data_IF_394776228518
#
_entry.id   IF_394776228518
#
_cell.length_a   1.000
_cell.length_b   1.000
_cell.length_c   1.000
_cell.angle_alpha   90.00
_cell.angle_beta   90.00
_cell.angle_gamma   90.00
#
_symmetry.space_group_name_H-M   'P 1'
#
loop_
_entity.id
_entity.type
_entity.pdbx_description
1 polymer ?
#
# COMPACT_ATOMS: atom_id res chain seq x y z
N UNK A 1 -14.94 4.78 -6.67
CA UNK A 1 -14.91 3.48 -6.44
C UNK A 1 -14.85 2.71 -5.16
N UNK A 2 -15.31 1.70 -5.04
CA UNK A 2 -15.48 0.97 -3.44
C UNK A 2 -14.26 0.52 -3.16
N UNK A 3 -14.08 0.45 -1.62
CA UNK A 3 -12.99 -0.13 -1.58
C UNK A 3 -12.97 -2.26 -1.92
N UNK A 4 -14.35 -2.69 -1.97
CA UNK A 4 -14.82 -4.05 -2.52
C UNK A 4 -14.18 -3.72 -3.89
N UNK A 5 -14.29 -3.12 -4.83
CA UNK A 5 -13.97 -3.20 -5.96
C UNK A 5 -12.31 -2.78 -6.18
N UNK A 6 -11.66 -2.40 -4.94
CA UNK A 6 -10.21 -2.13 -5.52
C UNK A 6 -9.96 -3.70 -5.04
N UNK A 7 -10.26 -4.40 -3.87
CA UNK A 7 -10.23 -5.68 -3.59
C UNK A 7 -10.07 -6.58 -4.24
N UNK A 8 -11.17 -6.34 -5.33
CA UNK A 8 -11.63 -7.21 -6.23
C UNK A 8 -10.41 -7.30 -7.46
N UNK A 9 -9.84 -6.26 -7.57
CA UNK A 9 -8.91 -5.92 -8.24
C UNK A 9 -7.60 -6.57 -8.22
N UNK A 10 -7.01 -6.10 -6.73
CA UNK A 10 -6.03 -6.59 -6.66
C UNK A 10 -5.94 -8.39 -5.92
N UNK A 11 -7.21 -9.18 -5.66
CA UNK A 11 -7.15 -10.21 -5.90
C UNK A 11 -7.28 -10.63 -7.17
N UNK A 12 -7.31 -10.30 -8.40
CA UNK A 12 -7.10 -10.62 -9.62
C UNK A 12 -6.01 -10.87 -9.80
N UNK A 13 -4.42 -10.39 -9.22
CA UNK A 13 -3.26 -10.16 -9.59
C UNK A 13 -2.62 -11.81 -9.47
N UNK A 14 -1.64 -12.55 -10.25
CA UNK A 14 -0.97 -13.49 -9.70
C UNK A 14 -0.50 -14.29 -9.32
N UNK A 15 -0.54 -14.49 -8.24
CA UNK A 15 0.46 -14.71 -6.98
C UNK A 15 0.41 -13.73 -5.80
N UNK A 16 -0.82 -13.04 -5.47
CA UNK A 16 -0.91 -12.53 -4.95
C UNK A 16 -1.53 -13.24 -3.91
N UNK A 17 -1.15 -12.91 -2.38
CA UNK A 17 -1.30 -13.26 -1.39
C UNK A 17 -2.17 -11.93 -0.46
N UNK A 18 -3.39 -11.73 0.13
CA UNK A 18 -3.71 -10.96 0.89
C UNK A 18 -3.97 -11.42 2.37
N UNK A 19 -3.52 -10.75 3.59
CA UNK A 19 -3.29 -10.70 4.72
C UNK A 19 -4.76 -10.17 4.93
N UNK A 20 -5.71 -10.53 5.51
CA UNK A 20 -6.19 -9.86 6.04
C UNK A 20 -6.73 -9.76 7.36
N UNK A 21 -6.82 -9.06 8.40
CA UNK A 21 -6.43 -9.39 10.19
C UNK A 21 -8.21 -9.85 10.50
N UNK A 22 -8.49 -10.49 10.68
CA UNK A 22 -9.81 -9.96 11.94
C UNK A 22 -9.47 -10.57 13.24
N UNK A 23 -11.06 -10.10 13.96
CA UNK A 23 -10.78 -10.42 14.98
C UNK A 23 -11.28 -12.10 15.42
N UNK A 24 -9.98 -12.26 16.56
CA UNK A 24 -10.06 -13.96 16.79
C UNK A 24 -8.72 -14.51 15.65
N UNK A 25 -8.43 -13.99 14.43
CA UNK A 25 -7.26 -14.06 13.82
C UNK A 25 -5.84 -14.70 14.51
N UNK A 26 -5.91 -14.35 15.53
CA UNK A 26 -4.44 -14.05 16.74
C UNK A 26 -3.61 -12.90 16.21
N UNK A 27 -3.95 -11.77 15.40
CA UNK A 27 -3.50 -11.03 15.23
C UNK A 27 -3.72 -9.60 15.99
N UNK A 28 -2.82 -8.75 16.31
CA UNK A 28 -3.09 -7.54 17.33
C UNK A 28 -4.59 -6.70 16.91
N UNK A 29 -4.93 -6.12 17.61
CA UNK A 29 -6.66 -5.65 17.12
C UNK A 29 -6.40 -4.44 16.83
N UNK A 30 -5.28 -3.67 16.61
CA UNK A 30 -5.03 -2.69 15.01
C UNK A 30 -4.29 -2.91 14.29
N UNK A 31 -4.68 -4.26 13.99
CA UNK A 31 -4.61 -4.53 12.42
C UNK A 31 -6.14 -5.15 12.03
N UNK A 32 -7.29 -5.50 12.47
CA UNK A 32 -8.34 -5.93 12.14
C UNK A 32 -9.16 -5.33 11.48
N UNK A 33 -9.54 -5.71 10.30
CA UNK A 33 -9.96 -4.94 8.86
C UNK A 33 -9.29 -4.04 8.23
N UNK A 34 -7.71 -4.23 8.10
CA UNK A 34 -6.92 -4.23 7.38
C UNK A 34 -6.37 -4.78 6.11
N UNK A 35 -5.98 -4.52 5.24
CA UNK A 35 -5.38 -5.78 3.71
C UNK A 35 -4.32 -5.30 3.57
N UNK A 36 -3.46 -6.21 3.86
CA UNK A 36 -1.88 -6.47 3.51
C UNK A 36 -1.47 -7.32 1.97
N UNK A 37 -0.78 -6.67 1.25
CA UNK A 37 -0.78 -7.27 -0.14
C UNK A 37 0.71 -7.77 -0.06
N UNK A 38 1.06 -9.03 -0.82
CA UNK A 38 2.04 -9.44 -0.88
C UNK A 38 1.99 -10.11 -2.31
N UNK A 39 3.18 -9.86 -3.19
CA UNK A 39 3.24 -11.47 -4.14
C UNK A 39 3.72 -12.55 -2.99
N UNK A 40 3.40 -13.31 -3.26
CA UNK A 40 3.68 -14.82 -2.23
C UNK A 40 2.83 -15.60 -2.73
N UNK A 41 3.26 -16.57 -4.11
CA UNK A 41 2.35 -17.66 -4.74
C UNK A 41 2.65 -19.55 -4.12
N UNK A 42 3.42 -18.81 -3.33
CA UNK A 42 3.44 -19.90 -1.61
C UNK A 42 2.06 -20.29 -0.92
N UNK A 43 1.56 -19.00 -0.46
CA UNK A 43 0.52 -18.55 0.33
C UNK A 43 1.10 -18.53 1.34
N UNK A 44 2.38 -18.22 1.61
CA UNK A 44 3.05 -18.05 2.69
C UNK A 44 3.51 -16.32 3.21
N UNK A 45 3.20 -15.95 4.41
CA UNK A 45 3.05 -14.09 4.96
C UNK A 45 4.73 -14.21 5.02
N UNK A 46 5.47 -13.30 3.71
CA UNK A 46 6.80 -13.36 4.01
C UNK A 46 6.86 -12.08 5.52
N UNK A 47 7.93 -12.84 6.40
CA UNK A 47 8.75 -12.17 7.68
C UNK A 47 9.60 -11.38 7.43
N UNK A 48 10.19 -11.09 6.30
CA UNK A 48 11.72 -10.51 5.41
C UNK A 48 11.20 -9.38 4.85
N UNK A 49 10.18 -8.89 4.81
CA UNK A 49 9.82 -7.53 4.20
C UNK A 49 8.63 -7.20 3.95
N UNK A 50 8.19 -6.03 4.14
CA UNK A 50 6.91 -5.47 3.58
C UNK A 50 5.75 -5.93 2.61
N UNK A 51 4.56 -5.71 2.71
CA UNK A 51 3.63 -5.59 1.57
C UNK A 51 4.32 -4.58 0.42
N UNK A 52 3.99 -5.32 -0.08
CA UNK A 52 3.67 -3.98 -1.78
C UNK A 52 2.68 -2.78 -1.56
N UNK A 53 1.43 -3.12 -1.20
CA UNK A 53 0.21 -2.46 -1.17
C UNK A 53 -0.41 -2.77 0.60
N UNK A 54 -1.35 -1.85 1.21
CA UNK A 54 -2.22 -1.99 2.44
C UNK A 54 -3.34 -1.16 2.22
N UNK A 55 -4.38 -1.71 2.37
CA UNK A 55 -5.38 -0.58 3.06
C UNK A 55 -5.73 -0.80 4.52
N UNK A 56 -5.97 0.64 5.01
CA UNK A 56 -5.90 1.00 6.27
C UNK A 56 -6.93 1.94 6.75
N UNK A 57 -7.77 1.17 7.61
CA UNK A 57 -8.91 1.44 8.31
C UNK A 57 -9.29 2.75 9.35
N UNK A 58 -8.00 2.90 10.27
CA UNK A 58 -8.08 3.66 11.02
C UNK A 58 -6.42 4.35 11.37
N UNK A 59 -6.28 4.81 12.04
CA UNK A 59 -5.00 5.38 12.45
C UNK A 59 -4.58 4.40 13.62
N UNK A 60 -2.75 4.96 12.74
CA UNK A 60 -1.67 4.04 13.34
C UNK A 60 -0.94 4.48 14.30
N UNK A 61 -0.21 4.40 15.46
CA UNK A 61 0.94 5.14 16.22
C UNK A 61 1.93 6.08 14.99
N UNK A 62 2.20 7.08 14.73
CA UNK A 62 3.20 7.96 14.30
C UNK A 62 2.15 8.51 12.79
N UNK A 63 1.00 7.92 12.41
CA UNK A 63 -0.01 7.99 11.36
C UNK A 63 -1.57 8.33 11.74
N UNK A 64 -2.10 10.20 12.63
CA UNK A 64 -2.78 10.50 12.91
C UNK A 64 -3.23 11.17 12.11
N UNK A 65 -2.46 11.87 11.35
CA UNK A 65 -2.69 13.00 10.34
C UNK A 65 -3.75 12.60 9.03
N UNK A 66 -3.69 11.99 8.81
CA UNK A 66 -4.58 10.87 7.54
C UNK A 66 -6.16 11.14 8.23
N UNK A 67 -6.40 11.03 9.82
CA UNK A 67 -7.85 11.36 10.71
C UNK A 67 -8.63 9.95 10.14
N UNK A 68 -8.17 9.06 10.08
CA UNK A 68 -8.95 7.99 9.81
C UNK A 68 -9.86 7.62 10.80
N UNK A 69 -9.62 7.74 11.98
CA UNK A 69 -10.57 7.65 13.28
C UNK A 69 -12.01 8.00 12.98
N UNK A 70 -12.57 8.67 11.61
CA UNK A 70 -13.73 9.68 11.38
C UNK A 70 -14.23 8.57 10.73
N UNK A 71 -15.59 8.00 10.76
CA UNK A 71 -16.46 6.95 10.55
C UNK A 71 -16.60 7.01 9.12
N UNK A 72 -16.01 5.96 8.22
CA UNK A 72 -16.25 5.18 7.11
C UNK A 72 -14.77 5.48 6.31
N UNK A 73 -13.96 6.08 6.93
CA UNK A 73 -12.51 6.47 6.14
C UNK A 73 -11.44 5.03 6.22
N UNK A 74 -11.25 5.35 5.15
CA UNK A 74 -10.13 4.53 4.78
C UNK A 74 -8.61 4.78 3.88
N UNK A 75 -7.51 4.18 3.41
CA UNK A 75 -6.63 4.59 2.88
C UNK A 75 -5.71 3.37 1.95
N UNK A 76 -5.33 3.31 0.62
CA UNK A 76 -4.50 2.85 -0.21
C UNK A 76 -3.41 3.58 0.34
N UNK A 77 -2.72 2.49 0.14
CA UNK A 77 -0.78 2.55 0.58
C UNK A 77 -0.09 1.65 -0.97
N UNK A 78 0.90 2.21 -1.26
CA UNK A 78 1.45 1.86 -1.85
C UNK A 78 2.94 1.55 -2.40
N UNK A 79 3.57 1.10 -2.65
CA UNK A 79 4.86 1.21 -2.38
C UNK A 79 5.53 1.26 -3.87
N UNK A 80 4.86 2.51 -4.67
CA UNK A 80 5.60 2.49 -5.70
C UNK A 80 6.74 2.93 -6.43
N UNK A 81 7.81 3.10 -5.33
CA UNK A 81 9.26 3.20 -5.37
C UNK A 81 9.12 4.70 -6.56
N UNK A 82 10.56 5.13 -6.61
CA UNK A 82 11.34 6.55 -6.61
C UNK A 82 10.73 6.90 -8.05
N UNK A 83 10.31 6.16 -9.20
CA UNK A 83 9.80 6.87 -10.45
C UNK A 83 8.72 7.09 -10.53
N UNK A 84 7.96 6.49 -9.95
CA UNK A 84 6.35 6.37 -10.11
C UNK A 84 5.72 7.19 -9.04
N UNK A 85 6.66 7.50 -7.53
CA UNK A 85 6.36 8.29 -6.93
C UNK A 85 6.85 9.55 -6.79
N UNK A 86 7.60 10.01 -7.85
CA UNK A 86 7.72 11.04 -9.09
C UNK A 86 6.51 11.65 -10.04
N UNK A 87 6.62 10.20 -10.61
CA UNK A 87 5.40 10.94 -11.84
C UNK A 87 4.43 10.76 -11.18
N UNK A 88 4.20 11.00 -9.95
CA UNK A 88 2.80 10.84 -9.49
C UNK A 88 2.57 12.33 -8.18
N UNK A 89 3.31 12.76 -7.79
CA UNK A 89 3.66 13.41 -6.79
C UNK A 89 4.75 14.75 -7.34
N UNK A 90 5.20 14.65 -8.90
CA UNK A 90 5.97 15.51 -9.44
C UNK A 90 7.62 16.09 -8.67
N UNK A 91 7.96 15.22 -7.71
CA UNK A 91 9.20 15.61 -7.31
C UNK A 91 9.40 13.76 -6.31
N UNK A 92 11.07 14.21 -6.20
CA UNK A 92 11.10 13.00 -5.47
C UNK A 92 10.83 12.36 -4.03
N UNK A 93 11.36 11.41 -3.71
CA UNK A 93 10.76 10.87 -1.95
C UNK A 93 11.21 11.87 -1.15
N UNK A 94 12.84 12.14 -1.59
CA UNK A 94 13.52 12.60 -0.40
C UNK A 94 13.33 14.39 -0.76
N UNK A 95 12.78 15.04 -1.37
CA UNK A 95 12.64 16.37 -1.82
C UNK A 95 10.91 16.44 -0.75
N UNK A 96 10.61 15.92 -0.47
CA UNK A 96 8.90 15.97 -0.13
C UNK A 96 9.17 16.74 1.51
N UNK A 97 8.72 18.03 2.10
CA UNK A 97 8.38 18.69 3.25
C UNK A 97 6.94 17.82 3.61
N UNK A 98 7.21 17.17 4.88
CA UNK A 98 6.02 16.48 5.08
C UNK A 98 5.27 17.81 6.00
N UNK A 99 5.41 18.92 6.06
CA UNK A 99 5.00 20.01 6.78
C UNK A 99 4.02 20.79 6.37
N UNK A 100 4.05 20.65 4.62
CA UNK A 100 3.37 21.17 3.89
C UNK A 100 2.02 20.29 2.98
N UNK A 101 1.95 19.25 3.45
CA UNK A 101 1.12 17.89 3.16
C UNK A 101 0.02 18.02 4.29
N UNK A 102 -1.13 17.87 3.08
CA UNK A 102 -2.51 17.80 3.91
C UNK A 102 -2.70 16.13 3.96
N UNK A 103 -2.49 15.05 4.69
CA UNK A 103 -2.60 13.58 4.54
C UNK A 103 -3.73 13.27 4.78
N UNK A 104 -4.57 14.46 5.16
CA UNK A 104 -5.95 13.72 5.14
C UNK A 104 -6.81 14.20 3.98
N UNK A 105 -6.27 15.06 3.15
CA UNK A 105 -6.80 15.10 1.47
C UNK A 105 -7.69 14.00 0.66
N UNK A 106 -8.30 13.86 0.49
CA UNK A 106 -9.24 12.99 0.00
C UNK A 106 -9.33 12.73 -1.55
N UNK A 107 -9.20 11.42 -2.29
CA UNK A 107 -8.89 11.48 -3.74
C UNK A 107 -8.06 12.19 -4.16
N UNK A 108 -6.50 12.06 -3.49
CA UNK A 108 -5.05 12.91 -3.85
C UNK A 108 -4.46 11.91 -3.67
N UNK A 109 -3.20 11.75 -4.17
CA UNK A 109 -2.09 11.28 -4.15
C UNK A 109 -1.37 11.83 -3.22
N UNK A 110 -0.77 11.44 -1.84
CA UNK A 110 -0.16 12.16 -1.16
C UNK A 110 1.06 10.96 -0.89
N UNK A 111 2.31 11.64 -0.40
CA UNK A 111 3.52 10.77 0.09
C UNK A 111 2.73 9.90 1.35
N UNK A 112 3.16 8.66 1.47
CA UNK A 112 2.85 8.34 3.07
C UNK A 112 2.97 9.00 4.10
N UNK A 113 2.37 9.21 4.85
CA UNK A 113 3.33 9.95 6.31
C UNK A 113 4.56 9.53 6.99
N UNK A 114 4.55 7.98 7.00
CA UNK A 114 5.74 7.75 7.46
C UNK A 114 6.69 7.33 6.72
N UNK A 115 6.18 6.45 5.52
CA UNK A 115 7.05 5.79 4.42
C UNK A 115 6.79 6.44 3.12
N UNK A 116 6.70 7.50 3.01
CA UNK A 116 6.98 8.72 1.60
C UNK A 116 8.07 9.35 1.63
N UNK A 117 9.51 9.27 2.09
CA UNK A 117 10.86 9.06 1.78
C UNK A 117 11.31 7.73 1.23
N UNK A 118 10.64 7.03 1.44
CA UNK A 118 10.94 5.41 1.27
C UNK A 118 10.10 5.30 -0.69
N UNK A 119 9.81 5.90 -1.10
CA UNK A 119 8.65 6.32 -1.86
C UNK A 119 7.25 5.61 -1.36
N UNK A 120 6.87 5.25 -0.94
CA UNK A 120 5.27 5.17 -0.83
C UNK A 120 4.42 6.13 -0.79
N UNK A 121 3.75 5.70 -1.56
CA UNK A 121 2.02 6.92 -2.20
C UNK A 121 1.16 6.44 -1.24
N UNK A 122 0.28 6.86 -0.60
CA UNK A 122 -1.45 7.38 -0.17
C UNK A 122 -2.65 8.18 -1.07
N UNK A 123 -3.22 7.44 -0.71
CA UNK A 123 -4.76 7.99 -1.27
C UNK A 123 -5.94 8.19 -0.54
N UNK A 124 -6.49 8.79 0.47
CA UNK A 124 -7.65 8.84 1.43
C UNK A 124 -8.87 8.81 0.56
N UNK A 125 -9.71 7.75 1.12
CA UNK A 125 -10.68 7.75 0.31
C UNK A 125 -11.06 7.73 -1.29
N UNK A 126 -10.13 7.13 -2.33
CA UNK A 126 -10.26 6.72 -3.26
C UNK A 126 -11.28 6.98 -4.17
N UNK A 127 -11.23 8.03 -4.92
CA UNK A 127 -12.33 8.47 -5.76
C UNK A 127 -11.98 8.39 -7.45
N UNK A 128 -12.91 8.93 -7.84
CA UNK A 128 -12.82 9.12 -9.65
C UNK A 128 -11.40 9.67 -9.68
N UNK A 129 -11.04 10.51 -9.47
CA UNK A 129 -9.28 11.26 -9.69
C UNK A 129 -8.73 10.37 -9.68
N UNK A 130 -8.10 9.62 -8.70
CA UNK A 130 -7.10 9.17 -8.50
C UNK A 130 -7.29 7.68 -8.48
N UNK A 131 -8.85 6.52 -9.15
CA UNK A 131 -9.05 5.48 -9.11
C UNK A 131 -7.97 4.81 -10.19
N UNK A 132 -7.98 5.40 -11.63
CA UNK A 132 -7.56 4.72 -12.79
C UNK A 132 -5.87 5.31 -12.39
N UNK A 133 -5.35 5.84 -11.90
CA UNK A 133 -4.26 5.78 -11.78
C UNK A 133 -3.59 4.92 -10.28
N UNK A 134 -4.19 4.76 -9.64
CA UNK A 134 -4.40 3.59 -8.59
C UNK A 134 -4.43 2.44 -8.86
N UNK A 135 -5.23 2.04 -9.54
CA UNK A 135 -4.97 0.67 -9.98
C UNK A 135 -3.64 0.72 -11.17
N UNK A 136 -3.33 1.05 -11.56
CA UNK A 136 -1.86 1.29 -12.55
C UNK A 136 -0.99 0.81 -11.23
N UNK A 137 -1.01 2.11 -10.33
CA UNK A 137 -0.05 1.44 -9.12
C UNK A 137 0.15 0.52 -8.66
N UNK A 138 -1.23 -0.10 -8.29
CA UNK A 138 -1.13 -1.35 -7.58
C UNK A 138 -0.54 -2.56 -8.71
N UNK A 139 -0.63 -2.61 -9.77
CA UNK A 139 0.07 -3.74 -10.59
C UNK A 139 1.11 -3.25 -10.83
N UNK A 140 1.63 -2.30 -10.88
CA UNK A 140 3.23 -1.85 -10.95
C UNK A 140 4.04 -2.13 -9.76
N UNK A 141 3.25 -2.20 -8.50
CA UNK A 141 3.98 -2.48 -6.56
C UNK A 141 4.15 -3.83 -7.19
N UNK A 142 2.64 -4.68 -7.63
CA UNK A 142 3.00 -6.45 -7.64
C UNK A 142 3.88 -6.52 -8.41
N UNK A 143 4.09 -5.91 -9.57
CA UNK A 143 5.11 -6.23 -10.92
C UNK A 143 6.38 -6.54 -10.07
N UNK A 144 6.31 -5.36 -9.72
CA UNK A 144 7.65 -4.92 -8.92
C UNK A 144 8.13 -5.77 -7.56
N UNK A 145 7.14 -6.25 -6.54
CA UNK A 145 7.61 -7.29 -5.39
C UNK A 145 7.74 -8.88 -5.84
N UNK A 146 7.09 -9.11 -7.38
CA UNK A 146 7.54 -10.33 -8.03
C UNK A 146 8.87 -10.50 -8.14
N UNK A 147 9.47 -9.38 -9.27
CA UNK A 147 10.44 -8.92 -9.89
C UNK A 147 11.56 -9.18 -8.33
N UNK A 148 11.39 -8.84 -7.34
CA UNK A 148 12.28 -8.76 -5.83
C UNK A 148 12.41 -10.47 -5.02
N UNK A 149 10.82 -11.04 -5.52
CA UNK A 149 11.02 -12.29 -4.98
C UNK A 149 11.89 -13.33 -6.05
N UNK A 150 11.23 -13.10 -7.31
CA UNK A 150 11.55 -14.09 -8.29
C UNK A 150 13.52 -14.58 -8.14
N UNK A 151 13.50 -13.25 -8.27
CA UNK A 151 15.16 -12.65 -8.15
C UNK A 151 16.19 -13.27 -7.24
N UNK A 152 15.58 -12.65 -5.99
CA UNK A 152 16.05 -14.17 -4.34
C UNK A 152 15.97 -15.11 -4.79
N UNK A 153 14.78 -15.71 -5.16
CA UNK A 153 14.72 -17.58 -5.40
C UNK A 153 15.74 -17.87 -6.11
N UNK A 154 16.35 -17.01 -7.05
CA UNK A 154 17.13 -17.54 -8.36
C UNK A 154 18.27 -17.37 -7.77
N UNK A 155 18.47 -16.38 -7.04
CA UNK A 155 20.01 -16.59 -6.19
C UNK A 155 19.94 -17.53 -5.05
N UNK A 156 19.21 -17.98 -4.07
CA UNK A 156 19.57 -18.97 -3.58
C UNK A 156 19.54 -19.95 -3.99
N UNK A 157 19.35 -20.55 -5.22
CA UNK A 157 19.31 -22.00 -6.06
C UNK A 157 20.88 -21.83 -6.58
N UNK A 158 21.58 -21.17 -6.85
CA UNK A 158 23.13 -21.12 -6.89
C UNK A 158 24.05 -21.33 -6.00
N UNK A 159 23.79 -21.15 -4.69
CA UNK A 159 24.54 -21.70 -3.22
C UNK A 159 24.30 -23.17 -3.31
#
# INVERSE_FOLDING_TARGET
MTMEQILAEIRSFDGVLELAPQEGSGHPEISWGDHFFYYAPDGEVPHNRQPYATIVTKNYPDDEDSHLDEPGRWRVNVHAGSQLFTELLGCPPRSVDPSTIDFAETDVFVPHPVYGSLGWVAVVEPGERTTPRLLEALRDAHLADRRRVERRSALRDTE
#
